data_IF_747053338524
#
_entry.id   IF_747053338524
#
_cell.length_a   1.000
_cell.length_b   1.000
_cell.length_c   1.000
_cell.angle_alpha   90.00
_cell.angle_beta   90.00
_cell.angle_gamma   90.00
#
_symmetry.space_group_name_H-M   'P 1'
#
loop_
_entity.id
_entity.type
_entity.pdbx_description
1 polymer ?
#
# COMPACT_ATOMS: atom_id res chain seq x y z
N UNK A 1 14.52 -2.25 4.67
CA UNK A 1 13.45 -3.05 3.58
C UNK A 1 13.07 -2.42 2.33
N UNK A 2 13.66 -3.35 1.19
CA UNK A 2 13.37 -2.65 0.02
C UNK A 2 11.94 -2.90 -0.64
N UNK A 3 11.25 -2.16 -1.34
CA UNK A 3 10.00 -2.41 -2.07
C UNK A 3 10.50 -1.89 -3.71
N UNK A 4 9.49 -2.25 -4.57
CA UNK A 4 9.78 -2.21 -6.10
C UNK A 4 8.61 -1.38 -6.65
N UNK A 5 7.97 -0.10 -7.15
CA UNK A 5 7.13 0.47 -7.26
C UNK A 5 6.43 -0.32 -9.06
N UNK A 6 5.41 -0.48 -9.28
CA UNK A 6 4.64 -1.20 -10.72
C UNK A 6 3.39 -0.27 -10.91
N UNK A 7 3.82 0.40 -11.92
CA UNK A 7 2.58 1.14 -12.32
C UNK A 7 2.09 0.04 -13.32
N UNK A 8 0.43 0.53 -13.64
CA UNK A 8 -0.27 0.17 -14.91
C UNK A 8 0.15 -1.50 -14.92
N UNK A 9 0.00 -2.24 -13.59
CA UNK A 9 -0.35 -3.53 -13.38
C UNK A 9 -1.87 -4.22 -13.90
N UNK A 10 -1.47 -4.50 -15.49
CA UNK A 10 -2.35 -4.94 -16.52
C UNK A 10 -3.65 -6.37 -15.61
N UNK A 11 -3.15 -6.66 -14.36
CA UNK A 11 -3.97 -7.78 -14.26
C UNK A 11 -4.82 -7.35 -12.95
N UNK A 12 -4.95 -5.92 -12.48
CA UNK A 12 -4.97 -5.21 -11.26
C UNK A 12 -5.71 -3.92 -12.23
N UNK A 13 -7.40 -3.68 -11.41
CA UNK A 13 -8.56 -3.05 -11.89
C UNK A 13 -7.99 -1.24 -11.29
N UNK A 14 -8.16 -0.69 -12.70
CA UNK A 14 -8.04 0.44 -12.21
C UNK A 14 -8.48 1.13 -10.95
N UNK A 15 -7.44 2.29 -10.06
CA UNK A 15 -7.90 2.63 -9.39
C UNK A 15 -7.44 1.94 -8.19
N UNK A 16 -6.78 0.94 -8.02
CA UNK A 16 -6.62 0.40 -7.26
C UNK A 16 -4.91 0.33 -6.72
N UNK A 17 -4.62 0.10 -6.02
CA UNK A 17 -3.37 -0.41 -5.17
C UNK A 17 -3.39 -1.45 -4.27
N UNK A 18 -1.50 -2.07 -4.46
CA UNK A 18 -1.14 -3.27 -3.16
C UNK A 18 -0.22 -3.03 -2.92
N UNK A 19 0.14 -3.41 -1.79
CA UNK A 19 1.29 -3.91 -1.17
C UNK A 19 1.68 -5.23 -1.11
N UNK A 20 1.80 -6.22 -1.79
CA UNK A 20 2.55 -7.34 -0.93
C UNK A 20 4.04 -7.82 -1.23
N UNK A 21 4.28 -8.53 -0.48
CA UNK A 21 5.97 -8.72 -0.16
C UNK A 21 6.44 -7.85 -0.05
N UNK A 22 7.03 -7.07 -1.44
CA UNK A 22 8.59 -6.78 -1.66
C UNK A 22 7.94 -5.64 -2.84
N UNK A 23 6.70 -5.37 -3.09
CA UNK A 23 6.03 -4.80 -4.23
C UNK A 23 4.89 -4.12 -4.51
N UNK A 24 5.07 -2.78 -4.38
CA UNK A 24 4.20 -1.83 -4.59
C UNK A 24 3.36 -2.08 -6.04
N UNK A 25 2.21 -2.19 -6.27
CA UNK A 25 1.32 -2.32 -7.44
C UNK A 25 0.73 -1.26 -7.33
N UNK A 26 0.15 -0.82 -8.80
CA UNK A 26 -0.98 0.67 -8.75
C UNK A 26 -1.57 -0.48 -9.79
N UNK A 27 -2.77 -0.04 -10.41
CA UNK A 27 -3.83 -0.26 -11.68
C UNK A 27 -3.85 1.03 -12.55
N UNK A 28 -3.02 2.40 -12.10
CA UNK A 28 -2.74 3.60 -12.80
C UNK A 28 -1.50 3.54 -13.60
N UNK A 29 -1.42 4.15 -14.15
CA UNK A 29 -0.28 4.90 -14.64
C UNK A 29 -0.14 6.14 -13.68
N UNK A 30 1.41 6.19 -13.54
CA UNK A 30 2.20 6.93 -12.77
C UNK A 30 1.40 8.58 -13.08
N UNK A 31 1.63 8.71 -13.77
CA UNK A 31 1.03 10.04 -13.65
C UNK A 31 -0.75 10.29 -13.54
N UNK A 32 -1.10 9.03 -13.53
CA UNK A 32 -2.55 9.13 -12.64
C UNK A 32 -3.10 8.58 -11.45
N UNK A 33 -1.51 8.49 -10.36
CA UNK A 33 -1.71 8.24 -9.09
C UNK A 33 -1.65 9.52 -8.66
N UNK A 34 -2.10 9.80 -7.85
CA UNK A 34 -1.98 10.94 -6.64
C UNK A 34 -1.55 11.00 -5.55
N UNK A 35 -0.98 11.36 -5.06
CA UNK A 35 0.19 11.88 -3.99
C UNK A 35 -0.82 11.09 -2.39
N UNK A 36 -1.71 11.37 -2.73
CA UNK A 36 -2.98 10.68 -1.76
C UNK A 36 -2.90 8.97 -1.93
N UNK A 37 -3.33 8.30 -3.37
CA UNK A 37 -3.21 7.49 -3.27
C UNK A 37 -1.60 6.32 -3.09
N UNK A 38 -1.20 7.42 -3.23
CA UNK A 38 0.82 6.88 -3.13
C UNK A 38 1.01 6.41 -2.37
N UNK A 39 0.79 7.72 -1.16
CA UNK A 39 0.45 7.60 0.31
C UNK A 39 0.03 6.73 0.99
N UNK A 40 -1.33 6.33 1.02
CA UNK A 40 -1.73 5.31 1.30
C UNK A 40 -1.18 3.69 1.17
N UNK A 41 -1.13 3.09 0.12
CA UNK A 41 0.22 2.32 -0.21
C UNK A 41 0.93 2.24 -0.13
N UNK A 42 1.91 3.35 0.22
CA UNK A 42 3.28 3.78 1.10
C UNK A 42 3.25 3.49 2.31
N UNK A 43 1.91 3.76 3.31
CA UNK A 43 1.55 2.92 4.74
C UNK A 43 1.45 1.82 4.86
N UNK A 44 1.23 0.80 4.12
CA UNK A 44 1.23 -0.86 4.40
C UNK A 44 3.04 -1.18 3.81
N UNK A 45 4.05 -0.38 3.05
CA UNK A 45 5.18 -0.45 2.95
C UNK A 45 5.67 0.06 4.25
N UNK A 46 5.43 0.77 5.35
CA UNK A 46 5.86 0.81 6.27
C UNK A 46 5.03 0.61 7.23
N UNK A 47 4.06 0.14 7.61
CA UNK A 47 3.47 -1.38 8.33
C UNK A 47 4.39 -3.01 7.90
N UNK A 48 4.57 -3.00 6.54
CA UNK A 48 5.51 -3.83 6.42
C UNK A 48 6.63 -4.17 7.06
N UNK A 49 7.21 -2.66 7.31
CA UNK A 49 8.71 -2.63 7.50
C UNK A 49 8.48 -2.87 9.16
N UNK A 50 7.58 -2.42 9.98
CA UNK A 50 7.68 -2.24 11.42
C UNK A 50 7.42 -3.56 11.49
N UNK A 51 6.34 -4.60 10.72
CA UNK A 51 6.07 -6.38 11.61
C UNK A 51 6.51 -6.85 10.78
N UNK A 52 7.37 -7.07 9.64
CA UNK A 52 8.12 -7.84 8.66
C UNK A 52 7.12 -8.74 8.01
N UNK A 53 7.56 -9.07 7.12
CA UNK A 53 6.67 -9.12 5.55
C UNK A 53 5.92 -10.69 5.69
N UNK A 54 6.16 -11.67 6.58
CA UNK A 54 5.59 -12.78 7.22
C UNK A 54 4.45 -12.15 8.04
N UNK A 55 4.68 -11.28 8.89
CA UNK A 55 3.84 -11.10 9.95
C UNK A 55 3.12 -10.44 9.66
N UNK A 56 2.95 -9.18 8.62
CA UNK A 56 2.13 -8.42 7.87
C UNK A 56 0.91 -9.15 7.18
N UNK A 57 1.65 -10.16 6.65
CA UNK A 57 0.69 -11.02 5.38
C UNK A 57 -0.03 -11.77 6.69
N UNK A 58 0.29 -12.59 7.41
CA UNK A 58 -0.57 -13.55 7.94
C UNK A 58 -1.40 -12.60 8.96
N UNK A 59 -0.80 -11.49 9.16
CA UNK A 59 -2.34 -10.91 10.00
C UNK A 59 -3.24 -10.04 9.62
N UNK A 60 -2.76 -10.24 7.97
CA UNK A 60 -3.95 -9.37 7.39
C UNK A 60 -4.77 -10.53 6.69
N UNK A 61 -3.98 -11.73 6.56
CA UNK A 61 -5.06 -12.60 5.78
C UNK A 61 -6.09 -13.22 7.33
N UNK A 62 -5.21 -13.25 8.37
CA UNK A 62 -6.14 -13.20 9.78
C UNK A 62 -7.42 -12.02 9.89
N UNK A 63 -6.85 -11.16 9.80
CA UNK A 63 -7.86 -9.97 9.73
C UNK A 63 -8.91 -9.91 8.78
N UNK A 64 -8.53 -10.05 7.61
CA UNK A 64 -9.50 -10.64 6.64
C UNK A 64 -10.83 -11.64 6.89
N UNK A 65 -10.07 -12.46 7.56
CA UNK A 65 -11.26 -13.72 8.08
C UNK A 65 -11.86 -13.48 9.02
N UNK A 66 -11.31 -12.72 9.82
CA UNK A 66 -12.50 -12.15 11.25
C UNK A 66 -13.12 -11.09 10.94
N UNK A 67 -12.63 -10.07 10.03
CA UNK A 67 -13.57 -8.82 9.69
C UNK A 67 -14.36 -8.57 8.31
N UNK A 68 -14.41 -10.15 7.76
CA UNK A 68 -15.59 -10.00 6.48
C UNK A 68 -15.01 -10.66 5.22
N UNK A 69 -15.44 -11.68 5.26
CA UNK A 69 -15.86 -12.45 3.81
C UNK A 69 -17.53 -11.69 3.61
N UNK A 70 -17.83 -10.72 4.62
CA UNK A 70 -18.90 -10.00 4.00
C UNK A 70 -18.71 -8.48 3.59
N UNK A 71 -19.50 -7.86 2.85
CA UNK A 71 -18.99 -6.62 2.39
C UNK A 71 -19.04 -5.40 3.22
N UNK A 72 -18.56 -5.48 3.80
CA UNK A 72 -17.57 -4.41 4.88
C UNK A 72 -16.00 -4.84 5.42
N UNK A 73 -15.90 -5.79 5.61
CA UNK A 73 -14.44 -6.03 6.47
C UNK A 73 -12.92 -5.12 5.94
N UNK A 74 -13.28 -5.50 4.42
CA UNK A 74 -12.16 -4.28 3.95
C UNK A 74 -11.76 -2.98 4.21
N UNK A 75 -12.84 -2.04 4.48
CA UNK A 75 -13.19 -1.04 5.21
C UNK A 75 -12.97 -0.93 6.82
N UNK A 76 -13.50 -1.81 7.35
CA UNK A 76 -12.71 -1.67 8.67
C UNK A 76 -11.43 -2.18 8.92
N UNK A 77 -10.76 -2.87 7.86
CA UNK A 77 -9.41 -3.62 8.07
C UNK A 77 -8.53 -2.64 9.10
N UNK A 78 -7.79 -3.02 10.38
CA UNK A 78 -6.82 -1.89 10.92
C UNK A 78 -5.62 -1.58 10.00
N UNK A 79 -5.15 -2.12 9.40
CA UNK A 79 -4.20 -1.43 8.36
C UNK A 79 -4.78 -0.44 7.31
N UNK A 80 -6.05 -0.95 6.86
CA UNK A 80 -6.33 0.06 5.97
C UNK A 80 -7.51 1.18 6.51
N UNK A 81 -7.41 1.18 7.78
CA UNK A 81 -8.10 1.98 8.59
C UNK A 81 -6.95 3.20 9.18
N UNK A 82 -6.13 2.87 9.02
CA UNK A 82 -4.25 3.28 9.76
C UNK A 82 -3.58 4.00 8.36
N UNK A 83 -4.30 3.38 6.98
CA UNK A 83 -3.75 4.01 5.82
C UNK A 83 -4.00 4.95 5.48
N UNK A 84 -5.74 4.89 5.38
CA UNK A 84 -6.56 6.24 5.50
C UNK A 84 -6.07 7.04 6.39
N UNK A 85 -5.55 7.30 7.47
CA UNK A 85 -5.42 8.50 8.54
C UNK A 85 -4.02 8.96 7.96
N UNK A 86 -3.26 8.37 7.15
CA UNK A 86 -2.00 8.65 6.63
C UNK A 86 -1.65 9.49 5.05
N UNK A 87 -2.92 9.09 4.32
CA UNK A 87 -3.06 9.25 2.74
C UNK A 87 -3.48 10.74 2.58
N UNK A 88 -3.18 11.62 3.23
CA UNK A 88 -3.42 13.43 3.43
C UNK A 88 -1.91 13.60 3.65
N UNK A 89 -1.56 13.13 4.25
CA UNK A 89 0.02 13.18 4.91
C UNK A 89 1.01 13.66 3.53
N UNK A 90 1.28 15.28 3.42
CA UNK A 90 2.60 14.98 2.73
C UNK A 90 3.58 14.34 2.63
N UNK A 91 3.76 14.29 1.26
CA UNK A 91 5.06 13.07 0.53
C UNK A 91 6.28 14.16 1.56
N UNK A 92 7.48 13.48 2.30
CA UNK A 92 8.54 13.90 2.27
C UNK A 92 9.32 14.09 0.89
N UNK A 93 10.38 14.99 0.73
CA UNK A 93 11.20 14.69 -0.43
C UNK A 93 11.84 13.35 -0.62
N UNK A 94 12.30 12.85 0.25
CA UNK A 94 12.94 11.51 -0.07
C UNK A 94 11.75 10.75 -0.71
N UNK A 95 10.63 10.46 -0.01
CA UNK A 95 9.39 9.46 -0.31
C UNK A 95 8.75 10.01 -2.12
N UNK A 96 9.22 11.36 -2.25
CA UNK A 96 8.81 11.87 -3.76
C UNK A 96 9.88 11.08 -4.49
N UNK A 97 11.48 11.33 -4.07
CA UNK A 97 12.31 10.62 -4.77
C UNK A 97 12.33 9.24 -4.58
N UNK A 98 11.74 8.08 -3.61
CA UNK A 98 11.10 7.03 -3.42
C UNK A 98 10.39 6.38 -4.67
N UNK A 99 9.18 7.69 -5.52
CA UNK A 99 8.16 7.45 -6.15
C UNK A 99 8.62 7.51 -7.49
N UNK A 100 9.91 8.41 -7.78
CA UNK A 100 10.43 8.61 -9.68
C UNK A 100 11.46 7.90 -9.17
N UNK A 101 12.63 7.03 -8.65
CA UNK A 101 13.10 6.36 -8.56
C UNK A 101 12.53 4.83 -8.48
N UNK A 102 11.01 4.88 -8.61
CA UNK A 102 10.33 3.45 -8.28
C UNK A 102 10.77 2.58 -7.42
N UNK A 103 11.18 3.16 -6.35
CA UNK A 103 11.82 2.27 -5.58
C UNK A 103 11.93 2.77 -4.22
N UNK A 104 11.33 2.21 -3.25
CA UNK A 104 11.07 2.07 -1.88
C UNK A 104 12.36 1.97 -0.87
N UNK A 105 13.20 2.24 -0.40
CA UNK A 105 14.11 2.14 0.81
C UNK A 105 13.23 2.48 2.36
N UNK A 106 13.10 1.70 2.94
CA UNK A 106 12.65 1.68 4.53
C UNK A 106 13.76 1.22 5.40
#
# INVERSE_FOLDING_TARGET
>A
MKFRIVYNAWWMRRGWGMVFWSWMWFGLKESEVSDRHYRHELQHCYQVKRKGRLWFLISYALLWLRHGAFWGGYRNHPYEVEARQHQDNPLTAEEIAWRERRRITL
#
